data_IF_101548042516
#
_entry.id   IF_101548042516
#
_cell.length_a   1.000
_cell.length_b   1.000
_cell.length_c   1.000
_cell.angle_alpha   90.00
_cell.angle_beta   90.00
_cell.angle_gamma   90.00
#
_symmetry.space_group_name_H-M   'P 1'
#
loop_
_entity.id
_entity.type
_entity.pdbx_description
1 polymer ?
#
# COMPACT_ATOMS: atom_id res chain seq x y z
N UNK A 1 -48.14 5.87 -74.65
CA UNK A 1 -48.76 7.11 -74.27
C UNK A 1 -48.82 6.57 -72.86
N UNK A 2 -48.37 7.53 -71.88
CA UNK A 2 -47.96 7.43 -70.64
C UNK A 2 -49.56 6.85 -69.78
N UNK A 3 -49.09 6.02 -68.78
CA UNK A 3 -49.85 5.80 -67.57
C UNK A 3 -49.25 5.74 -66.72
N UNK A 4 -49.81 7.25 -65.69
CA UNK A 4 -49.44 7.51 -64.41
C UNK A 4 -48.96 6.47 -63.23
N UNK A 5 -47.95 5.81 -62.77
CA UNK A 5 -47.66 5.21 -62.01
C UNK A 5 -47.92 6.08 -60.43
N UNK A 6 -48.57 5.94 -60.09
CA UNK A 6 -49.01 6.56 -58.33
C UNK A 6 -48.08 5.54 -57.39
N UNK A 7 -47.19 6.66 -56.64
CA UNK A 7 -46.46 6.29 -55.44
C UNK A 7 -46.53 5.29 -54.56
N UNK A 8 -48.22 4.50 -54.72
CA UNK A 8 -48.35 4.01 -53.21
C UNK A 8 -48.31 2.50 -53.42
N UNK A 9 -47.27 1.59 -54.29
CA UNK A 9 -46.75 0.78 -54.11
C UNK A 9 -45.44 -0.40 -53.41
N UNK A 10 -45.26 0.82 -52.30
CA UNK A 10 -43.52 0.73 -52.05
C UNK A 10 -44.06 1.11 -50.18
N UNK A 11 -45.13 0.73 -50.13
CA UNK A 11 -45.11 0.13 -48.45
C UNK A 11 -45.43 -0.92 -48.00
N UNK A 12 -44.26 -1.62 -48.37
CA UNK A 12 -43.81 -2.94 -48.03
C UNK A 12 -43.70 -2.95 -46.19
N UNK A 13 -44.62 -3.79 -45.34
CA UNK A 13 -45.20 -3.98 -44.13
C UNK A 13 -43.62 -3.80 -43.45
N UNK A 14 -42.84 -2.83 -42.95
CA UNK A 14 -42.17 -3.04 -42.31
C UNK A 14 -42.69 -4.16 -40.69
N UNK A 15 -41.88 -4.66 -40.89
CA UNK A 15 -41.91 -5.61 -39.33
C UNK A 15 -41.89 -4.55 -37.82
N UNK A 16 -43.18 -4.49 -37.16
CA UNK A 16 -43.63 -3.44 -35.81
C UNK A 16 -41.88 -3.41 -35.22
N UNK A 17 -41.27 -2.57 -34.95
CA UNK A 17 -40.32 -2.05 -34.07
C UNK A 17 -40.71 -2.80 -32.97
N UNK A 18 -40.25 -4.06 -32.29
CA UNK A 18 -40.91 -4.27 -31.28
C UNK A 18 -40.26 -3.91 -30.41
N UNK A 19 -40.81 -2.48 -29.80
CA UNK A 19 -40.64 -2.13 -28.55
C UNK A 19 -39.69 -2.41 -27.56
N UNK A 20 -38.97 -2.50 -27.44
CA UNK A 20 -37.77 -2.83 -26.19
C UNK A 20 -38.40 -2.17 -24.81
N UNK A 21 -39.56 -2.19 -24.83
CA UNK A 21 -40.51 -1.20 -23.81
C UNK A 21 -40.69 -2.32 -22.43
N UNK A 22 -39.14 -2.05 -22.03
CA UNK A 22 -39.05 -2.46 -20.44
C UNK A 22 -40.14 -2.23 -19.68
N UNK A 23 -40.80 -3.72 -19.49
CA UNK A 23 -41.42 -4.50 -18.66
C UNK A 23 -41.05 -4.23 -17.11
N UNK A 24 -41.41 -3.46 -16.04
CA UNK A 24 -40.53 -3.62 -14.82
C UNK A 24 -40.04 -4.89 -14.06
N UNK A 25 -41.10 -6.23 -14.82
CA UNK A 25 -40.22 -7.22 -14.56
C UNK A 25 -39.39 -7.95 -14.83
N UNK A 26 -38.72 -7.62 -15.90
CA UNK A 26 -37.70 -7.91 -16.91
C UNK A 26 -36.16 -7.14 -16.42
N UNK A 27 -36.58 -5.91 -16.30
CA UNK A 27 -35.54 -5.28 -15.57
C UNK A 27 -35.28 -5.33 -13.61
N UNK A 28 -36.45 -5.60 -13.44
CA UNK A 28 -36.46 -6.44 -11.91
C UNK A 28 -35.48 -7.64 -11.92
N UNK A 29 -36.04 -8.57 -12.96
CA UNK A 29 -34.96 -10.27 -12.87
C UNK A 29 -33.83 -9.63 -13.32
N UNK A 30 -33.25 -8.61 -14.67
CA UNK A 30 -32.01 -8.61 -14.68
C UNK A 30 -31.20 -7.75 -13.79
N UNK A 31 -31.37 -6.46 -12.83
CA UNK A 31 -31.06 -6.46 -11.58
C UNK A 31 -30.93 -7.62 -10.75
N UNK A 32 -31.98 -8.27 -10.39
CA UNK A 32 -31.61 -9.27 -9.66
C UNK A 32 -30.84 -10.51 -9.78
N UNK A 33 -30.37 -10.59 -11.46
CA UNK A 33 -29.29 -11.56 -11.70
C UNK A 33 -28.22 -10.60 -11.69
N UNK A 34 -28.21 -9.65 -11.81
CA UNK A 34 -27.00 -9.32 -11.89
C UNK A 34 -26.16 -8.88 -10.26
N UNK A 35 -27.24 -8.66 -9.40
CA UNK A 35 -26.80 -8.88 -7.51
C UNK A 35 -26.63 -9.89 -7.40
N UNK A 36 -26.90 -11.22 -7.92
CA UNK A 36 -26.47 -12.58 -7.08
C UNK A 36 -24.86 -12.94 -7.99
N UNK A 37 -24.75 -12.48 -9.33
CA UNK A 37 -23.87 -13.03 -10.42
C UNK A 37 -22.50 -12.00 -9.93
N UNK A 38 -23.33 -10.77 -9.28
CA UNK A 38 -21.99 -10.44 -8.88
C UNK A 38 -21.68 -10.30 -7.11
N UNK A 39 -22.74 -10.15 -6.67
CA UNK A 39 -22.54 -11.11 -5.17
C UNK A 39 -21.97 -12.12 -4.81
N UNK A 40 -22.11 -12.91 -5.85
CA UNK A 40 -22.00 -14.71 -5.46
C UNK A 40 -20.36 -14.49 -5.18
N UNK A 41 -19.09 -14.10 -5.61
CA UNK A 41 -18.17 -14.28 -5.41
C UNK A 41 -17.54 -13.64 -4.40
N UNK A 42 -17.94 -12.82 -3.88
CA UNK A 42 -17.98 -12.03 -2.54
C UNK A 42 -18.46 -12.82 -1.46
N UNK A 43 -19.68 -13.32 -1.76
CA UNK A 43 -20.03 -14.03 -0.14
C UNK A 43 -19.51 -15.41 -0.25
N UNK A 44 -19.07 -16.02 -1.41
CA UNK A 44 -18.42 -17.36 -1.49
C UNK A 44 -17.29 -17.13 -0.38
N UNK A 45 -16.51 -16.12 -0.93
CA UNK A 45 -15.23 -15.77 -0.08
C UNK A 45 -15.99 -15.68 1.38
N UNK A 46 -16.26 -14.81 1.37
CA UNK A 46 -16.45 -14.52 3.26
C UNK A 46 -17.17 -15.85 3.64
N UNK A 47 -17.91 -16.82 3.01
CA UNK A 47 -18.90 -17.78 3.74
C UNK A 47 -17.13 -18.90 3.88
N UNK A 48 -16.41 -18.87 3.02
CA UNK A 48 -15.42 -19.95 2.89
C UNK A 48 -14.15 -18.94 4.09
N UNK A 49 -14.10 -17.67 4.31
CA UNK A 49 -13.12 -17.36 4.91
C UNK A 49 -13.79 -17.31 6.64
N UNK A 50 -14.87 -17.87 6.69
CA UNK A 50 -15.77 -18.06 8.11
C UNK A 50 -15.78 -19.17 8.51
N UNK A 51 -15.99 -20.25 7.57
CA UNK A 51 -15.61 -21.78 7.82
C UNK A 51 -13.90 -22.10 7.99
N UNK A 52 -12.93 -21.39 7.72
CA UNK A 52 -11.52 -21.40 7.71
C UNK A 52 -11.45 -21.13 9.27
N UNK A 53 -11.88 -19.72 9.49
CA UNK A 53 -11.82 -19.18 10.97
C UNK A 53 -12.58 -20.12 12.17
N UNK A 54 -13.37 -20.75 11.78
CA UNK A 54 -14.50 -22.09 12.48
C UNK A 54 -12.86 -22.82 12.57
N UNK A 55 -12.74 -23.42 11.97
CA UNK A 55 -12.27 -24.67 11.72
C UNK A 55 -10.45 -24.55 12.56
N UNK A 56 -10.29 -23.46 12.16
CA UNK A 56 -8.57 -23.01 13.27
C UNK A 56 -8.94 -22.94 14.85
N UNK A 57 -10.49 -22.80 15.08
CA UNK A 57 -10.86 -22.22 16.62
C UNK A 57 -10.72 -21.10 16.87
N UNK A 58 -10.65 -19.81 15.73
CA UNK A 58 -10.27 -18.44 15.83
C UNK A 58 -11.50 -17.80 15.09
N UNK A 59 -12.88 -18.49 15.67
CA UNK A 59 -14.21 -17.38 15.32
C UNK A 59 -13.90 -16.03 15.81
N UNK A 60 -14.00 -15.99 17.23
CA UNK A 60 -13.82 -14.94 17.70
C UNK A 60 -12.72 -13.94 17.54
N UNK A 61 -12.00 -14.16 16.31
CA UNK A 61 -11.29 -13.19 15.86
C UNK A 61 -11.92 -12.35 14.82
N UNK A 62 -12.54 -13.36 13.39
CA UNK A 62 -13.39 -12.89 12.67
C UNK A 62 -14.49 -12.30 12.81
N UNK A 63 -15.29 -12.56 13.88
CA UNK A 63 -16.38 -12.03 14.36
C UNK A 63 -15.79 -10.39 14.43
N UNK A 64 -14.96 -10.48 15.53
CA UNK A 64 -14.39 -8.78 15.79
C UNK A 64 -13.46 -7.69 14.79
N UNK A 65 -13.01 -8.77 14.07
CA UNK A 65 -12.62 -7.93 12.46
C UNK A 65 -13.87 -7.47 11.96
N UNK A 66 -14.46 -8.33 11.75
CA UNK A 66 -16.27 -8.12 10.95
C UNK A 66 -16.99 -6.97 11.87
N UNK A 67 -16.89 -7.27 12.86
CA UNK A 67 -18.07 -6.18 13.44
C UNK A 67 -17.28 -4.34 13.77
N UNK A 68 -16.22 -4.98 13.86
CA UNK A 68 -15.14 -3.71 13.72
C UNK A 68 -15.24 -2.75 12.38
N UNK A 69 -15.22 -3.61 11.44
CA UNK A 69 -15.55 -2.82 9.97
C UNK A 69 -16.72 -2.34 9.71
N UNK A 70 -17.37 -3.22 10.19
CA UNK A 70 -18.99 -2.80 10.14
C UNK A 70 -19.37 -1.60 10.97
N UNK A 71 -19.11 -1.37 12.08
CA UNK A 71 -19.02 -0.31 13.42
C UNK A 71 -18.36 0.82 12.12
N UNK A 72 -17.11 0.78 11.90
CA UNK A 72 -16.17 1.81 11.34
C UNK A 72 -16.75 2.66 10.40
N UNK A 73 -17.18 1.63 9.39
CA UNK A 73 -18.13 1.93 7.92
C UNK A 73 -19.26 2.83 8.14
N UNK A 74 -19.87 2.29 9.38
CA UNK A 74 -21.33 2.72 9.76
C UNK A 74 -21.28 4.32 10.63
N UNK A 75 -20.42 4.41 11.22
CA UNK A 75 -19.97 5.40 11.81
C UNK A 75 -19.21 6.50 10.90
N UNK A 76 -18.49 6.53 10.02
CA UNK A 76 -18.14 6.88 8.79
C UNK A 76 -18.97 7.78 8.29
N UNK A 77 -19.54 6.70 7.65
CA UNK A 77 -20.98 7.02 6.93
C UNK A 77 -22.05 7.79 7.75
N UNK A 78 -22.13 7.84 8.38
CA UNK A 78 -23.47 8.62 9.20
C UNK A 78 -22.57 9.90 9.85
N UNK A 79 -21.95 10.13 10.51
CA UNK A 79 -20.84 11.05 10.46
C UNK A 79 -20.88 12.24 9.15
N UNK A 80 -20.02 11.44 8.24
CA UNK A 80 -20.01 12.09 6.50
C UNK A 80 -21.15 12.42 6.13
N UNK A 81 -22.01 11.48 5.99
CA UNK A 81 -23.78 11.99 5.73
C UNK A 81 -24.16 13.61 6.41
N UNK A 82 -24.15 13.47 8.07
CA UNK A 82 -24.81 14.31 8.53
C UNK A 82 -24.20 15.73 8.04
N UNK A 83 -22.60 15.56 8.77
CA UNK A 83 -21.69 16.54 8.14
C UNK A 83 -22.24 17.70 7.20
N UNK A 84 -21.92 16.46 5.95
CA UNK A 84 -22.55 17.40 4.11
C UNK A 84 -23.48 17.60 4.67
N UNK A 85 -24.65 17.08 4.78
CA UNK A 85 -26.14 17.60 4.62
C UNK A 85 -26.27 18.46 5.69
N UNK A 86 -26.13 18.64 6.74
CA UNK A 86 -26.09 20.16 7.78
C UNK A 86 -25.27 21.22 7.05
N UNK A 87 -24.19 21.26 6.24
CA UNK A 87 -23.24 22.27 5.66
C UNK A 87 -24.18 22.53 4.54
N UNK A 88 -24.53 21.47 3.78
CA UNK A 88 -25.51 22.14 2.38
C UNK A 88 -26.70 22.60 2.78
N UNK A 89 -27.55 22.15 3.74
CA UNK A 89 -28.80 22.77 4.23
C UNK A 89 -28.55 23.93 4.56
N UNK A 90 -27.47 24.41 5.57
CA UNK A 90 -27.34 26.18 5.65
C UNK A 90 -27.04 26.85 4.35
N UNK A 91 -26.17 26.26 3.48
CA UNK A 91 -26.07 26.98 2.17
C UNK A 91 -27.41 26.86 1.64
N UNK A 92 -28.16 26.07 1.43
CA UNK A 92 -29.58 26.60 0.84
C UNK A 92 -30.28 27.47 1.42
N UNK A 93 -30.71 27.50 2.97
CA UNK A 93 -31.41 28.59 3.88
C UNK A 93 -30.57 29.88 3.57
N UNK A 94 -29.22 30.13 3.52
CA UNK A 94 -27.90 31.34 3.23
C UNK A 94 -28.24 31.77 1.89
N UNK A 95 -28.00 31.37 1.04
CA UNK A 95 -27.87 31.34 -0.25
C UNK A 95 -29.50 32.14 -0.88
N UNK A 96 -30.47 32.63 -0.36
CA UNK A 96 -31.59 33.31 -0.72
C UNK A 96 -31.62 33.28 -2.22
N UNK A 97 -31.90 33.24 -3.01
CA UNK A 97 -32.79 33.21 -3.83
C UNK A 97 -34.17 32.80 -3.52
N UNK A 98 -34.77 34.19 -3.78
CA UNK A 98 -36.56 34.17 -3.34
C UNK A 98 -36.87 32.74 -4.53
N UNK A 99 -37.66 31.33 -3.19
CA UNK A 99 -38.21 30.12 -4.30
C UNK A 99 -39.48 30.42 -4.55
N UNK A 100 -40.49 32.10 -4.62
CA UNK A 100 -41.48 32.13 -4.49
C UNK A 100 -42.07 33.13 -5.60
N UNK A 101 -41.74 34.11 -6.48
CA UNK A 101 -42.02 34.90 -7.40
C UNK A 101 -41.53 35.06 -8.44
N UNK A 102 -42.52 34.38 -10.00
CA UNK A 102 -42.16 34.63 -11.05
C UNK A 102 -41.58 33.98 -11.66
N UNK A 103 -42.53 33.18 -12.47
CA UNK A 103 -42.32 31.62 -13.23
C UNK A 103 -42.35 32.02 -15.11
N UNK A 104 -41.79 33.08 -15.64
CA UNK A 104 -41.65 33.43 -16.80
C UNK A 104 -39.99 34.74 -17.25
N UNK A 105 -39.58 34.47 -18.08
CA UNK A 105 -38.64 35.18 -18.54
C UNK A 105 -39.69 35.81 -19.68
N UNK A 106 -39.73 37.25 -20.20
CA UNK A 106 -40.32 37.59 -21.05
C UNK A 106 -39.32 37.85 -22.39
N UNK A 107 -38.88 37.21 -23.04
CA UNK A 107 -38.28 37.33 -24.27
C UNK A 107 -38.48 37.34 -25.69
N UNK A 108 -38.77 38.62 -26.32
CA UNK A 108 -39.74 38.66 -27.29
C UNK A 108 -41.52 38.51 -27.49
N UNK A 109 -41.45 38.28 -25.99
CA UNK A 109 -42.75 38.58 -26.02
C UNK A 109 -44.05 37.51 -25.55
N UNK A 110 -43.04 36.36 -25.78
CA UNK A 110 -42.93 34.94 -25.40
C UNK A 110 -42.77 34.63 -23.74
N UNK A 111 -43.77 33.78 -23.35
CA UNK A 111 -43.18 33.40 -21.75
C UNK A 111 -42.89 32.45 -22.13
N UNK A 112 -40.78 32.28 -21.65
CA UNK A 112 -40.14 31.21 -21.35
C UNK A 112 -40.04 30.77 -20.14
N UNK A 113 -40.91 29.60 -19.14
CA UNK A 113 -40.87 28.82 -17.93
C UNK A 113 -39.47 28.72 -18.26
N UNK A 114 -38.56 29.05 -16.47
CA UNK A 114 -37.19 28.54 -16.24
C UNK A 114 -37.90 27.59 -15.60
N UNK A 115 -36.96 26.20 -15.50
CA UNK A 115 -37.20 25.28 -14.59
C UNK A 115 -36.54 25.83 -13.47
N UNK A 116 -37.29 24.82 -12.42
CA UNK A 116 -37.34 25.09 -10.99
C UNK A 116 -36.08 24.46 -10.66
N UNK A 117 -34.88 25.23 -10.64
CA UNK A 117 -33.27 24.62 -10.36
C UNK A 117 -32.83 24.70 -8.81
N UNK A 118 -33.97 25.61 -8.03
CA UNK A 118 -33.85 25.51 -6.58
C UNK A 118 -34.74 24.36 -6.12
N UNK A 119 -35.56 24.29 -6.22
CA UNK A 119 -36.54 23.29 -6.30
C UNK A 119 -35.68 21.58 -6.07
N UNK A 120 -35.20 21.31 -7.35
CA UNK A 120 -34.78 20.65 -7.47
C UNK A 120 -33.24 20.13 -6.60
N UNK A 121 -32.33 21.49 -6.66
CA UNK A 121 -31.57 21.48 -5.67
C UNK A 121 -31.45 20.62 -4.55
N UNK A 122 -33.03 21.54 -3.44
CA UNK A 122 -32.95 21.72 -2.21
C UNK A 122 -33.57 20.01 -2.20
N UNK A 123 -34.79 18.68 -3.27
CA UNK A 123 -34.91 17.81 -3.20
C UNK A 123 -33.71 16.61 -3.45
N UNK A 124 -32.29 17.32 -4.32
CA UNK A 124 -31.27 16.14 -4.13
C UNK A 124 -30.26 16.54 -2.82
N UNK A 125 -30.08 17.67 -2.34
CA UNK A 125 -29.14 17.31 -1.05
C UNK A 125 -29.21 16.22 -0.12
N UNK A 126 -31.08 15.66 0.40
CA UNK A 126 -30.58 14.54 1.26
C UNK A 126 -29.81 13.47 0.70
N UNK A 127 -30.42 13.08 -0.88
CA UNK A 127 -29.96 11.33 -1.38
C UNK A 127 -28.43 12.33 -1.83
N UNK A 128 -27.89 13.01 -2.28
CA UNK A 128 -26.22 13.47 -2.35
C UNK A 128 -25.46 13.91 -1.24
N UNK A 129 -26.57 14.43 -0.09
CA UNK A 129 -25.35 13.72 1.08
C UNK A 129 -25.29 12.32 1.63
N UNK A 130 -26.41 11.66 1.63
CA UNK A 130 -26.56 9.88 1.67
C UNK A 130 -25.67 9.25 0.82
N UNK A 131 -25.58 9.54 -0.51
CA UNK A 131 -24.75 9.22 -1.39
C UNK A 131 -23.08 9.24 -1.25
N UNK A 132 -22.69 10.93 -1.31
CA UNK A 132 -21.93 11.36 -0.46
C UNK A 132 -21.12 10.87 0.46
N UNK A 133 -22.00 10.66 1.74
CA UNK A 133 -21.65 9.75 3.02
C UNK A 133 -21.09 8.52 2.68
N UNK A 134 -21.91 7.70 1.73
CA UNK A 134 -21.81 6.18 1.32
C UNK A 134 -20.30 5.73 1.33
N UNK A 135 -20.27 7.15 0.19
CA UNK A 135 -19.31 6.88 -0.62
C UNK A 135 -17.82 7.26 0.43
N UNK A 136 -17.48 8.54 0.76
CA UNK A 136 -16.45 8.47 1.70
C UNK A 136 -16.79 8.19 3.16
N UNK A 137 -17.85 7.54 3.82
CA UNK A 137 -17.64 6.23 4.67
C UNK A 137 -17.00 4.80 4.15
N UNK A 138 -17.59 4.19 3.44
CA UNK A 138 -17.09 2.90 2.59
C UNK A 138 -15.41 2.60 2.50
N UNK A 139 -14.68 3.50 2.52
CA UNK A 139 -13.37 3.67 2.08
C UNK A 139 -12.52 3.84 3.23
N UNK A 140 -13.03 3.48 4.44
CA UNK A 140 -12.24 3.13 5.83
C UNK A 140 -13.11 1.76 6.22
N UNK A 141 -13.75 0.91 5.33
CA UNK A 141 -13.66 -1.01 5.55
C UNK A 141 -12.46 -1.02 6.00
N UNK A 142 -11.67 -0.83 5.31
CA UNK A 142 -10.29 -1.77 5.55
C UNK A 142 -9.25 -1.07 6.67
N UNK A 143 -9.67 -0.01 7.27
CA UNK A 143 -9.30 0.49 8.24
C UNK A 143 -8.98 0.24 10.16
N UNK A 144 -10.11 -0.97 9.81
CA UNK A 144 -10.18 -1.59 11.13
C UNK A 144 -8.79 -1.79 12.21
N UNK A 145 -7.32 -2.46 11.19
CA UNK A 145 -6.55 -2.86 11.87
C UNK A 145 -6.00 -1.70 12.70
N UNK A 146 -5.92 -0.35 11.63
CA UNK A 146 -5.62 0.91 12.49
C UNK A 146 -6.08 1.33 13.59
N UNK A 147 -7.79 0.92 13.75
CA UNK A 147 -8.20 1.52 14.89
C UNK A 147 -8.57 0.43 15.83
N UNK A 148 -8.01 -0.72 16.04
CA UNK A 148 -7.99 -1.96 17.00
C UNK A 148 -6.14 -1.52 17.41
N UNK A 149 -5.23 -1.36 16.31
CA UNK A 149 -3.72 -0.82 16.85
C UNK A 149 -3.89 0.09 17.50
N UNK A 150 -4.36 1.45 17.00
CA UNK A 150 -4.61 2.27 18.33
C UNK A 150 -5.44 2.44 19.91
N UNK A 151 -6.89 1.44 19.60
CA UNK A 151 -6.96 1.08 20.78
C UNK A 151 -6.48 0.33 21.74
N UNK A 152 -5.39 -1.19 21.43
CA UNK A 152 -4.67 -1.96 22.04
C UNK A 152 -3.18 -1.64 22.23
N UNK A 153 -2.17 -0.38 21.64
CA UNK A 153 -1.69 0.43 21.65
C UNK A 153 -0.50 -0.09 22.86
N UNK A 154 0.57 -1.21 22.68
CA UNK A 154 1.65 -0.82 23.89
C UNK A 154 2.77 -0.38 23.49
N UNK A 155 3.13 0.54 24.52
CA UNK A 155 4.44 1.34 24.59
C UNK A 155 5.70 0.59 24.53
N UNK A 156 6.57 0.52 23.49
CA UNK A 156 7.88 0.06 23.16
C UNK A 156 8.56 0.18 24.25
N UNK A 157 8.53 1.57 24.82
CA UNK A 157 9.88 1.83 26.01
C UNK A 157 11.15 2.51 25.78
N UNK A 158 11.39 2.78 24.26
CA UNK A 158 11.89 3.55 23.79
C UNK A 158 11.46 4.10 22.98
N UNK A 159 12.47 5.34 22.82
CA UNK A 159 12.00 6.92 22.32
C UNK A 159 12.47 7.12 21.12
N UNK A 160 12.07 7.84 20.08
CA UNK A 160 13.21 8.02 18.62
C UNK A 160 13.84 9.23 19.20
N UNK A 161 15.17 9.87 18.33
CA UNK A 161 15.91 10.55 18.84
C UNK A 161 15.82 11.77 18.14
N UNK A 162 15.06 12.09 17.22
CA UNK A 162 14.37 13.72 16.71
C UNK A 162 13.47 13.79 17.38
N UNK A 163 11.96 13.64 18.09
CA UNK A 163 11.33 13.91 18.36
C UNK A 163 11.06 13.67 19.85
N UNK A 164 12.03 12.62 20.25
CA UNK A 164 11.81 12.16 22.05
C UNK A 164 10.32 11.50 22.35
N UNK A 165 9.84 10.85 21.28
CA UNK A 165 8.06 10.10 21.41
C UNK A 165 8.47 9.09 21.41
N UNK A 166 7.77 8.18 21.92
CA UNK A 166 7.56 6.40 22.28
C UNK A 166 7.68 6.01 20.85
N UNK A 167 8.65 5.09 20.45
CA UNK A 167 8.55 4.69 19.17
C UNK A 167 7.04 3.88 18.79
N UNK A 168 5.88 3.25 19.95
CA UNK A 168 4.25 3.12 20.23
C UNK A 168 3.64 4.26 19.05
N UNK A 169 3.96 5.81 18.92
CA UNK A 169 3.19 6.71 18.66
C UNK A 169 3.17 6.61 17.13
N UNK A 170 4.21 6.25 16.70
CA UNK A 170 4.21 6.25 14.69
C UNK A 170 3.83 4.85 14.85
N UNK A 171 3.95 3.69 15.27
CA UNK A 171 3.21 2.42 14.44
C UNK A 171 1.80 2.58 14.79
N UNK A 172 1.28 3.03 15.82
CA UNK A 172 -0.52 2.40 16.83
C UNK A 172 -1.06 4.60 16.53
N UNK A 173 -0.60 5.15 17.31
CA UNK A 173 -0.94 6.53 17.46
C UNK A 173 -1.49 7.35 15.41
N UNK A 174 -0.12 7.24 15.36
CA UNK A 174 0.11 8.24 14.26
C UNK A 174 -1.01 7.73 12.56
N UNK A 175 -0.85 6.62 12.19
CA UNK A 175 -1.49 6.57 11.25
C UNK A 175 -2.91 6.57 11.78
N UNK A 176 -3.87 6.44 12.95
CA UNK A 176 -4.91 6.90 13.09
C UNK A 176 -5.54 8.20 12.82
N UNK A 177 -4.47 9.31 13.23
CA UNK A 177 -4.62 10.39 12.95
C UNK A 177 -4.41 10.75 11.82
N UNK A 178 -3.70 10.50 10.90
CA UNK A 178 -3.88 10.46 9.18
C UNK A 178 -4.97 10.21 8.98
N UNK A 179 -5.50 8.97 9.33
CA UNK A 179 -6.75 8.35 8.34
C UNK A 179 -7.95 10.11 8.99
N UNK A 180 -7.98 10.44 10.46
CA UNK A 180 -8.22 10.97 10.86
C UNK A 180 -8.48 12.42 10.10
N UNK A 181 -7.51 12.91 10.21
CA UNK A 181 -7.11 14.28 8.89
C UNK A 181 -7.73 14.19 7.56
N UNK A 182 -7.33 12.70 6.95
CA UNK A 182 -7.56 12.65 5.74
C UNK A 182 -9.31 12.84 5.27
N UNK A 183 -9.96 11.98 6.37
CA UNK A 183 -11.35 12.10 6.65
C UNK A 183 -12.25 13.08 6.95
N UNK A 184 -11.06 14.32 7.61
CA UNK A 184 -11.53 15.75 7.46
C UNK A 184 -11.59 16.77 6.62
N UNK A 185 -10.68 16.22 5.87
CA UNK A 185 -9.93 17.27 4.72
C UNK A 185 -10.72 17.12 3.25
N UNK A 186 -11.40 15.84 3.28
CA UNK A 186 -12.09 15.40 2.53
C UNK A 186 -13.41 15.78 2.28
N UNK A 187 -13.94 15.59 3.76
CA UNK A 187 -15.13 16.49 4.32
C UNK A 187 -15.54 17.60 3.82
N UNK A 188 -14.55 18.38 4.47
CA UNK A 188 -14.59 20.15 4.36
C UNK A 188 -14.39 20.50 2.88
N UNK A 189 -13.65 19.75 2.05
CA UNK A 189 -13.04 20.05 0.41
C UNK A 189 -14.80 19.44 0.29
N UNK A 190 -15.32 18.45 0.39
CA UNK A 190 -16.73 18.13 -0.64
C UNK A 190 -17.64 19.05 0.03
N UNK A 191 -17.85 19.75 1.57
CA UNK A 191 -18.93 20.56 1.68
C UNK A 191 -18.85 21.88 1.31
N UNK A 192 -17.28 22.75 1.47
CA UNK A 192 -17.02 23.56 0.38
C UNK A 192 -17.45 23.91 -1.14
N UNK A 193 -17.15 23.11 -1.41
CA UNK A 193 -17.32 22.74 -3.60
C UNK A 193 -18.98 22.75 -3.21
N UNK A 194 -19.51 22.11 -2.67
CA UNK A 194 -20.81 21.78 -2.84
C UNK A 194 -21.97 22.96 -2.12
N UNK A 195 -21.49 23.46 -1.17
CA UNK A 195 -21.71 25.21 -0.74
C UNK A 195 -21.76 26.33 -2.22
N UNK A 196 -19.88 26.09 -2.73
CA UNK A 196 -20.11 26.93 -3.41
C UNK A 196 -21.06 26.96 -4.60
N UNK A 197 -20.91 25.77 -5.11
CA UNK A 197 -21.67 25.72 -6.12
C UNK A 197 -23.37 26.04 -6.10
N UNK A 198 -23.67 25.59 -4.72
CA UNK A 198 -25.48 25.96 -4.53
C UNK A 198 -25.24 27.27 -4.39
N UNK A 199 -24.19 28.28 -3.82
CA UNK A 199 -24.63 29.26 -4.12
C UNK A 199 -24.12 30.34 -5.33
N UNK A 200 -23.09 29.90 -6.17
CA UNK A 200 -22.93 30.03 -7.83
C UNK A 200 -24.43 30.08 -8.73
N UNK A 201 -24.70 28.53 -8.13
CA UNK A 201 -26.15 28.68 -9.14
C UNK A 201 -27.08 29.24 -8.25
N UNK A 202 -27.20 29.57 -7.71
CA UNK A 202 -28.34 30.63 -6.95
C UNK A 202 -28.24 32.32 -7.49
N UNK A 203 -26.84 32.13 -7.14
CA UNK A 203 -26.23 33.43 -7.94
C UNK A 203 -26.89 33.69 -9.12
N UNK A 204 -26.51 32.63 -10.52
CA UNK A 204 -26.64 33.09 -11.75
C UNK A 204 -27.78 33.19 -11.83
N UNK A 205 -29.00 32.49 -11.03
CA UNK A 205 -30.02 32.75 -11.30
C UNK A 205 -30.74 34.58 -10.75
N UNK A 206 -30.18 35.15 -10.33
CA UNK A 206 -30.06 36.13 -9.82
C UNK A 206 -29.69 37.34 -10.76
N UNK A 207 -28.77 37.29 -10.97
CA UNK A 207 -27.94 38.19 -12.00
C UNK A 207 -28.83 37.92 -13.23
N UNK A 208 -29.00 37.41 -13.61
CA UNK A 208 -29.84 36.75 -14.91
C UNK A 208 -30.95 37.48 -15.06
N UNK A 209 -31.54 38.15 -13.51
CA UNK A 209 -32.75 38.17 -13.32
C UNK A 209 -33.25 39.55 -13.20
N UNK A 210 -32.20 40.55 -12.29
CA UNK A 210 -31.94 41.90 -12.13
C UNK A 210 -30.79 42.52 -12.76
N UNK A 211 -30.01 42.41 -13.83
CA UNK A 211 -29.01 42.91 -14.06
C UNK A 211 -27.73 43.09 -13.15
N UNK A 212 -28.17 42.90 -11.71
CA UNK A 212 -26.91 43.32 -10.92
C UNK A 212 -25.68 42.48 -10.75
N UNK A 213 -24.83 42.98 -9.62
CA UNK A 213 -23.69 42.07 -9.83
C UNK A 213 -23.57 41.13 -9.11
N UNK A 214 -22.57 40.13 -9.82
CA UNK A 214 -22.35 38.89 -9.18
C UNK A 214 -21.67 38.36 -7.50
N UNK A 215 -22.40 39.14 -7.04
CA UNK A 215 -21.83 39.42 -5.37
C UNK A 215 -22.53 37.83 -4.50
N UNK A 216 -22.46 37.63 -3.78
CA UNK A 216 -22.35 36.52 -2.89
C UNK A 216 -23.53 37.33 -1.69
N UNK A 217 -24.55 36.88 -1.22
CA UNK A 217 -25.37 37.33 0.28
C UNK A 217 -24.07 37.65 1.43
N UNK A 218 -24.04 38.42 2.00
CA UNK A 218 -23.04 38.50 3.35
C UNK A 218 -23.47 37.42 4.13
N UNK A 219 -24.38 36.88 4.14
CA UNK A 219 -24.42 35.14 5.40
C UNK A 219 -24.15 34.37 4.48
N UNK A 220 -23.69 33.92 2.59
CA UNK A 220 -23.64 33.11 2.71
C UNK A 220 -21.56 33.07 2.37
N UNK A 221 -21.48 34.23 1.98
CA UNK A 221 -19.44 34.28 2.24
C UNK A 221 -19.70 34.26 3.57
N UNK A 222 -20.35 34.65 5.19
CA UNK A 222 -19.68 33.88 6.30
C UNK A 222 -19.48 32.50 6.64
N UNK A 223 -20.77 31.70 5.67
CA UNK A 223 -20.55 29.92 5.91
C UNK A 223 -19.53 29.89 4.92
N UNK A 224 -18.92 30.23 3.82
CA UNK A 224 -18.14 29.85 3.05
C UNK A 224 -16.92 30.00 3.70
N UNK A 225 -16.76 31.19 4.33
CA UNK A 225 -15.60 31.49 5.33
C UNK A 225 -14.89 30.94 6.81
N UNK A 226 -16.19 30.64 7.02
CA UNK A 226 -16.54 29.32 7.77
C UNK A 226 -15.45 28.26 7.69
N UNK A 227 -16.06 27.63 6.54
CA UNK A 227 -15.67 26.19 5.80
C UNK A 227 -14.35 26.47 5.51
N UNK A 228 -13.85 27.79 4.60
CA UNK A 228 -12.63 27.88 4.40
C UNK A 228 -11.66 27.84 6.24
N UNK A 229 -11.71 28.42 6.83
CA UNK A 229 -11.45 28.25 8.08
C UNK A 229 -11.25 27.20 8.64
N UNK A 230 -12.03 26.35 8.65
CA UNK A 230 -11.97 24.53 9.20
C UNK A 230 -11.11 24.32 8.01
N UNK A 231 -10.97 24.28 6.74
CA UNK A 231 -10.05 23.82 5.81
C UNK A 231 -8.74 24.24 6.20
N UNK A 232 -8.45 25.84 6.48
CA UNK A 232 -6.83 25.65 7.33
C UNK A 232 -6.40 25.30 8.40
N UNK A 233 -7.92 24.87 9.08
CA UNK A 233 -7.09 24.14 9.98
C UNK A 233 -6.37 23.00 10.63
N UNK A 234 -7.72 22.03 9.39
CA UNK A 234 -7.64 20.53 9.58
C UNK A 234 -6.05 20.91 8.23
N UNK A 235 -5.92 21.75 7.31
CA UNK A 235 -4.39 21.77 6.65
C UNK A 235 -3.45 22.24 7.66
N UNK A 236 -3.52 22.88 8.89
CA UNK A 236 -2.69 22.90 9.66
C UNK A 236 -2.37 21.83 10.84
N UNK A 237 -3.49 21.04 11.16
CA UNK A 237 -3.39 19.46 11.85
C UNK A 237 -2.25 18.51 10.73
N UNK A 238 -2.41 18.72 9.75
CA UNK A 238 -2.21 17.87 8.91
C UNK A 238 -0.53 17.86 8.29
N UNK A 239 0.05 19.56 8.13
CA UNK A 239 1.26 19.56 7.97
C UNK A 239 1.73 19.58 9.37
N UNK A 240 1.20 19.56 10.66
CA UNK A 240 1.57 19.20 12.08
C UNK A 240 2.19 17.17 12.39
N UNK A 241 1.01 16.86 11.67
CA UNK A 241 1.57 15.36 11.21
C UNK A 241 2.73 14.83 10.30
N UNK A 242 2.57 15.09 9.28
CA UNK A 242 3.68 15.40 8.66
C UNK A 242 4.70 15.74 8.71
N UNK A 243 5.15 16.50 9.57
CA UNK A 243 6.60 16.37 10.76
C UNK A 243 6.81 15.23 11.35
N UNK A 244 6.18 14.36 11.93
CA UNK A 244 6.47 12.97 12.30
C UNK A 244 6.45 12.03 11.02
N UNK A 245 6.07 12.10 9.87
CA UNK A 245 6.17 10.89 8.82
C UNK A 245 7.43 11.51 8.17
N UNK A 246 8.06 12.15 8.56
CA UNK A 246 9.22 12.43 8.00
C UNK A 246 10.17 11.58 8.19
N UNK A 247 10.08 10.81 9.77
CA UNK A 247 10.62 9.80 9.97
C UNK A 247 10.96 8.31 8.86
N UNK A 248 9.54 8.58 8.28
CA UNK A 248 9.35 6.97 7.49
C UNK A 248 9.98 7.56 5.88
N UNK A 249 10.71 8.79 5.50
CA UNK A 249 11.53 9.18 4.45
C UNK A 249 12.15 8.12 3.84
N UNK A 250 11.81 8.23 2.46
CA UNK A 250 12.67 6.90 1.58
C UNK A 250 13.22 7.71 0.54
N UNK A 251 13.79 9.10 0.74
CA UNK A 251 14.32 10.00 -0.56
C UNK A 251 16.25 10.16 0.11
N UNK A 252 16.94 9.04 0.82
CA UNK A 252 18.16 9.32 1.48
C UNK A 252 18.77 7.75 0.83
N UNK A 253 19.96 7.56 1.28
CA UNK A 253 21.08 6.52 1.17
C UNK A 253 20.21 5.19 1.94
N UNK A 254 19.67 5.67 3.25
CA UNK A 254 19.17 4.74 4.18
C UNK A 254 17.32 5.34 4.17
N UNK A 255 16.81 4.46 4.34
CA UNK A 255 15.08 4.60 5.07
C UNK A 255 15.37 5.71 6.39
N UNK A 256 14.55 6.41 6.53
CA UNK A 256 14.48 7.47 7.85
C UNK A 256 14.84 9.21 7.57
N UNK A 257 14.68 9.36 8.57
CA UNK A 257 14.72 11.28 8.51
C UNK A 257 16.48 11.49 8.44
N UNK A 258 16.16 12.34 6.69
CA UNK A 258 17.86 12.88 6.68
C UNK A 258 17.95 13.62 6.66
N UNK A 259 19.43 14.54 6.54
CA UNK A 259 19.88 16.23 6.92
C UNK A 259 18.61 17.02 6.34
N UNK A 260 18.51 16.68 4.87
CA UNK A 260 17.28 17.63 4.55
C UNK A 260 16.06 17.86 5.17
N UNK A 261 15.46 16.61 5.29
CA UNK A 261 14.26 16.39 5.74
C UNK A 261 14.18 16.98 7.29
N UNK A 262 15.31 17.11 8.26
CA UNK A 262 15.39 17.47 9.72
C UNK A 262 15.17 19.12 9.18
N UNK A 263 16.08 19.64 8.45
CA UNK A 263 16.95 21.01 9.06
C UNK A 263 16.45 21.76 7.50
N UNK A 264 15.84 21.25 6.56
CA UNK A 264 14.65 22.01 5.64
C UNK A 264 13.18 21.85 5.75
N UNK A 265 13.00 20.14 5.44
CA UNK A 265 11.51 20.44 5.31
C UNK A 265 10.75 20.24 6.38
N UNK A 266 11.07 20.62 7.47
CA UNK A 266 10.87 20.35 9.13
C UNK A 266 10.44 21.71 9.32
N UNK A 267 11.23 22.40 9.18
CA UNK A 267 11.00 24.02 9.13
C UNK A 267 10.35 24.52 8.41
N UNK A 268 10.23 24.15 7.16
CA UNK A 268 9.17 24.96 5.73
C UNK A 268 7.90 24.31 6.52
N UNK A 269 7.17 22.86 7.24
CA UNK A 269 6.23 22.42 7.44
C UNK A 269 5.96 22.95 8.98
N UNK A 270 6.95 23.50 9.66
CA UNK A 270 6.47 24.77 10.64
C UNK A 270 5.55 26.04 10.05
N UNK A 271 6.66 26.50 9.15
CA UNK A 271 6.12 27.68 8.47
C UNK A 271 4.95 27.26 7.86
N UNK A 272 4.52 26.15 7.32
CA UNK A 272 3.09 26.12 6.70
C UNK A 272 1.90 26.00 7.87
N UNK A 273 2.45 25.22 9.17
CA UNK A 273 1.37 25.38 10.16
C UNK A 273 1.11 26.78 10.93
N UNK A 274 1.85 27.82 10.81
CA UNK A 274 1.94 29.29 11.22
C UNK A 274 0.84 29.60 10.30
N UNK A 275 1.57 29.62 8.84
CA UNK A 275 0.26 30.46 7.96
C UNK A 275 -0.84 29.95 7.76
N UNK A 276 -1.05 28.35 7.78
CA UNK A 276 -2.48 27.91 7.97
C UNK A 276 -3.67 28.41 8.78
N UNK A 277 -2.26 28.43 10.15
CA UNK A 277 -3.47 29.24 11.32
C UNK A 277 -4.04 30.49 10.74
N UNK A 278 -2.82 31.68 10.91
CA UNK A 278 -3.11 32.91 10.12
C UNK A 278 -4.03 33.10 8.95
N UNK A 279 -4.03 32.41 8.62
CA UNK A 279 -4.99 32.10 7.05
C UNK A 279 -6.60 31.81 7.46
N UNK A 280 -6.86 30.86 9.14
CA UNK A 280 -8.16 30.64 9.20
C UNK A 280 -8.25 31.61 10.30
N UNK A 281 -7.68 32.29 11.04
CA UNK A 281 -7.95 33.31 11.95
C UNK A 281 -8.34 34.82 11.20
N UNK A 282 -7.44 35.03 10.18
CA UNK A 282 -8.28 36.00 8.68
C UNK A 282 -9.37 35.97 8.37
N UNK A 283 -9.46 34.36 7.71
CA UNK A 283 -10.95 34.33 7.52
C UNK A 283 -11.92 34.29 8.06
N UNK A 284 -12.24 33.69 10.12
CA UNK A 284 -12.55 34.07 10.76
C UNK A 284 -13.07 35.79 10.67
N UNK A 285 -11.76 36.84 11.06
CA UNK A 285 -12.27 37.86 11.16
C UNK A 285 -12.80 38.50 9.84
N UNK A 286 -12.71 38.34 8.83
CA UNK A 286 -13.38 38.67 7.50
C UNK A 286 -14.67 38.12 7.67
N UNK A 287 -15.44 37.48 8.35
CA UNK A 287 -16.62 37.80 8.74
C UNK A 287 -16.88 38.87 9.72
N UNK A 288 -16.63 39.24 9.86
CA UNK A 288 -17.06 40.64 10.71
C UNK A 288 -16.79 41.83 9.92
N UNK A 289 -15.11 42.00 9.12
CA UNK A 289 -14.82 42.84 8.22
C UNK A 289 -15.42 42.90 6.86
N UNK A 290 -15.50 43.48 6.08
CA UNK A 290 -16.11 43.17 4.33
C UNK A 290 -14.57 43.36 3.67
N UNK A 291 -13.59 43.23 4.40
CA UNK A 291 -12.39 43.19 3.41
C UNK A 291 -11.85 42.41 3.24
N UNK A 292 -11.37 41.35 2.11
CA UNK A 292 -11.34 40.33 1.07
C UNK A 292 -9.79 40.56 1.01
N UNK A 293 -9.05 41.61 1.00
CA UNK A 293 -8.12 41.64 0.33
C UNK A 293 -6.89 40.70 1.57
N UNK A 294 -7.16 41.10 2.43
CA UNK A 294 -5.78 40.05 3.45
C UNK A 294 -5.96 38.48 3.31
N UNK A 295 -7.25 38.20 2.97
CA UNK A 295 -7.66 36.67 2.64
C UNK A 295 -7.33 36.01 1.57
N UNK A 296 -7.07 37.19 0.37
CA UNK A 296 -6.36 36.74 -0.97
C UNK A 296 -4.89 36.74 -0.63
N UNK A 297 -4.63 37.63 0.07
CA UNK A 297 -2.89 38.11 -0.28
C UNK A 297 -2.33 37.25 1.02
N UNK A 298 -3.24 36.30 2.09
CA UNK A 298 -2.75 35.41 2.69
C UNK A 298 -2.42 34.06 1.73
N UNK A 299 -3.44 33.84 1.12
CA UNK A 299 -3.79 32.69 -0.01
C UNK A 299 -2.76 32.20 -0.72
N UNK A 300 -1.82 33.82 -1.14
CA UNK A 300 -1.22 33.46 -2.30
C UNK A 300 -0.08 33.65 -1.84
N UNK A 301 0.63 34.21 -0.36
CA UNK A 301 1.34 33.92 0.56
C UNK A 301 1.59 32.12 0.88
N UNK A 302 0.39 31.28 1.25
CA UNK A 302 0.47 30.28 1.68
C UNK A 302 0.87 29.65 0.00
N UNK A 303 0.58 29.87 -0.82
CA UNK A 303 1.06 29.45 -2.32
C UNK A 303 2.39 29.32 -2.29
N UNK A 304 3.05 30.46 -2.52
CA UNK A 304 4.25 30.79 -2.69
C UNK A 304 4.69 30.00 -0.98
N UNK A 305 4.95 29.60 0.07
CA UNK A 305 5.13 28.96 0.88
C UNK A 305 5.23 27.29 0.61
N UNK A 306 4.12 26.79 0.22
CA UNK A 306 3.83 25.78 -0.64
C UNK A 306 4.43 25.41 -1.62
N UNK A 307 4.68 25.95 -2.66
CA UNK A 307 5.38 25.81 -3.72
C UNK A 307 7.01 26.27 -3.53
N UNK A 308 7.10 27.21 -2.83
CA UNK A 308 8.86 27.31 -2.70
C UNK A 308 9.54 26.68 -1.44
N UNK A 309 8.25 25.93 -0.24
CA UNK A 309 8.98 25.32 0.62
C UNK A 309 8.99 23.80 0.36
N UNK A 310 8.15 23.19 -0.07
CA UNK A 310 7.69 21.65 -0.48
C UNK A 310 8.74 21.38 -1.06
N UNK A 311 9.25 21.57 -2.75
CA UNK A 311 9.62 20.85 -3.31
C UNK A 311 11.25 21.37 -3.42
N UNK A 312 11.19 22.57 -3.58
CA UNK A 312 11.83 23.65 -4.16
C UNK A 312 12.89 24.33 -3.11
N UNK A 313 12.78 24.25 -1.63
CA UNK A 313 13.95 24.87 -1.15
C UNK A 313 14.56 23.39 -0.61
N UNK A 314 13.91 22.72 -0.01
CA UNK A 314 14.63 21.26 0.17
C UNK A 314 15.43 20.51 -0.79
N UNK A 315 15.48 21.01 -2.18
CA UNK A 315 15.95 20.71 -2.97
C UNK A 315 17.37 21.71 -3.04
N UNK A 316 17.04 22.73 -3.27
CA UNK A 316 18.01 23.54 -3.26
C UNK A 316 19.34 23.02 -2.07
N UNK A 317 18.56 23.08 -0.36
CA UNK A 317 19.33 22.57 0.41
C UNK A 317 20.13 20.73 0.00
N UNK A 318 19.72 20.24 -0.32
CA UNK A 318 20.28 18.92 -0.95
C UNK A 318 21.13 18.87 -1.70
N UNK A 319 20.93 19.88 -2.72
CA UNK A 319 21.96 20.12 -4.06
C UNK A 319 23.34 21.26 -3.31
N UNK A 320 22.90 21.99 -2.66
CA UNK A 320 24.34 23.38 -2.62
C UNK A 320 24.76 23.11 -0.98
N UNK A 321 23.80 22.14 -0.35
CA UNK A 321 24.72 21.90 0.97
C UNK A 321 24.92 20.95 1.55
N UNK A 322 23.90 19.40 0.80
CA UNK A 322 24.61 18.45 1.54
C UNK A 322 25.01 17.56 0.67
N UNK A 323 24.55 17.57 -0.65
CA UNK A 323 25.25 16.87 -1.84
C UNK A 323 27.05 17.06 -1.93
N UNK A 324 27.70 18.58 -1.92
CA UNK A 324 29.19 18.53 -1.67
C UNK A 324 29.75 17.99 -0.41
N UNK A 325 28.82 17.50 0.60
CA UNK A 325 30.07 17.14 1.81
C UNK A 325 28.50 16.06 2.47
N UNK A 326 28.05 15.66 1.91
CA UNK A 326 26.82 14.12 2.12
C UNK A 326 27.35 13.54 3.47
N UNK A 327 28.75 13.00 3.39
CA UNK A 327 29.05 11.58 4.54
C UNK A 327 28.91 12.82 6.03
N UNK A 328 29.54 14.03 6.57
CA UNK A 328 29.50 14.63 7.09
C UNK A 328 28.10 14.87 8.03
N UNK A 329 27.35 15.60 6.64
CA UNK A 329 25.96 16.25 6.96
C UNK A 329 24.86 14.81 7.50
N UNK A 330 25.09 13.49 6.71
CA UNK A 330 24.68 12.70 6.83
C UNK A 330 24.98 11.46 8.02
N UNK A 331 25.75 11.23 8.22
CA UNK A 331 26.57 10.63 9.36
C UNK A 331 25.75 10.36 11.26
N UNK A 332 25.15 11.68 11.14
CA UNK A 332 24.82 11.65 12.85
C UNK A 332 22.87 10.38 12.53
N UNK A 333 22.60 11.24 11.15
CA UNK A 333 20.84 10.46 11.16
C UNK A 333 21.88 9.20 10.79
N UNK A 334 22.94 8.47 9.85
CA UNK A 334 23.21 7.02 9.70
C UNK A 334 23.15 6.68 10.74
N UNK A 335 23.92 6.90 11.70
CA UNK A 335 24.19 6.26 13.11
C UNK A 335 22.98 6.07 13.69
N UNK A 336 22.26 6.99 13.92
CA UNK A 336 20.58 6.90 14.20
C UNK A 336 19.96 5.74 13.92
N UNK A 337 19.91 5.52 12.61
CA UNK A 337 19.51 4.67 11.87
C UNK A 337 20.34 3.46 11.90
N UNK A 338 21.88 2.88 12.09
CA UNK A 338 22.16 1.67 12.61
C UNK A 338 22.16 1.34 14.02
N UNK A 339 21.71 2.09 15.15
CA UNK A 339 21.75 2.24 16.11
C UNK A 339 19.95 1.44 16.42
N UNK A 340 19.01 2.38 16.09
CA UNK A 340 18.03 1.56 15.82
C UNK A 340 17.83 0.45 15.05
N UNK A 341 18.25 -0.25 13.86
CA UNK A 341 18.30 -1.40 13.84
C UNK A 341 19.04 -2.17 14.40
N UNK A 342 19.89 -2.21 14.43
CA UNK A 342 20.72 -2.89 15.99
C UNK A 342 19.98 -3.56 16.86
N UNK A 343 19.12 -2.11 17.39
CA UNK A 343 18.45 -2.34 18.53
C UNK A 343 16.82 -3.49 18.27
N UNK A 344 16.61 -2.89 17.04
CA UNK A 344 15.29 -4.11 16.38
C UNK A 344 15.63 -5.36 16.09
N UNK A 345 16.73 -5.65 15.51
CA UNK A 345 17.23 -7.18 15.20
C UNK A 345 17.73 -7.77 16.89
N UNK A 346 18.05 -6.70 17.79
CA UNK A 346 18.33 -7.91 18.94
C UNK A 346 20.54 -7.99 18.81
N UNK A 347 20.97 -6.81 17.78
CA UNK A 347 22.56 -6.75 17.19
C UNK A 347 22.78 -6.32 18.31
N UNK A 348 22.34 -5.25 19.49
CA UNK A 348 23.04 -5.10 20.50
C UNK A 348 23.64 -5.83 21.54
N UNK A 349 22.95 -6.79 21.69
CA UNK A 349 23.09 -7.97 22.92
C UNK A 349 23.95 -9.12 22.41
N UNK A 350 24.49 -9.33 21.02
CA UNK A 350 25.50 -9.93 20.35
C UNK A 350 26.96 -9.67 20.68
N UNK A 351 27.91 -10.85 21.50
CA UNK A 351 28.76 -10.59 21.85
C UNK A 351 30.14 -11.06 20.36
N UNK A 352 30.46 -9.73 19.76
CA UNK A 352 31.65 -10.34 18.45
C UNK A 352 32.61 -11.17 19.03
N UNK A 353 33.19 -11.98 18.76
CA UNK A 353 34.24 -12.63 18.77
C UNK A 353 35.19 -12.80 17.23
N UNK A 354 36.18 -12.20 17.48
CA UNK A 354 37.06 -12.06 16.44
C UNK A 354 38.05 -13.38 16.35
N UNK A 355 38.10 -14.04 15.57
CA UNK A 355 38.75 -14.96 15.68
C UNK A 355 40.23 -14.76 14.70
N UNK A 356 41.12 -14.66 15.55
CA UNK A 356 42.72 -14.39 14.68
C UNK A 356 43.24 -15.79 14.35
N UNK A 357 42.92 -15.95 13.05
CA UNK A 357 44.07 -16.78 12.56
C UNK A 357 45.72 -17.21 13.29
N UNK A 358 45.99 -16.28 13.61
CA UNK A 358 47.86 -16.51 14.88
C UNK A 358 47.87 -17.70 15.77
N UNK A 359 46.36 -18.38 15.92
CA UNK A 359 47.43 -19.06 16.89
C UNK A 359 48.38 -20.25 17.11
N UNK A 360 49.42 -20.35 17.44
CA UNK A 360 50.83 -21.48 17.01
C UNK A 360 49.80 -22.55 17.21
N UNK A 361 49.55 -23.36 16.83
CA UNK A 361 48.90 -25.09 17.40
C UNK A 361 50.37 -25.81 17.77
N UNK A 362 49.62 -26.17 19.13
CA UNK A 362 50.89 -27.54 19.60
C UNK A 362 50.41 -28.74 19.35
N UNK A 363 51.41 -29.70 19.49
CA UNK A 363 51.21 -31.30 19.29
C UNK A 363 49.78 -32.04 20.38
N UNK A 364 49.72 -30.88 21.81
CA UNK A 364 48.84 -31.56 22.36
C UNK A 364 47.27 -30.85 22.00
N UNK A 365 47.39 -29.48 20.98
CA UNK A 365 46.24 -29.32 20.60
C UNK A 365 45.78 -29.86 19.13
N UNK A 366 46.68 -30.70 18.57
CA UNK A 366 46.24 -31.72 17.61
C UNK A 366 45.57 -33.17 18.30
N UNK A 367 46.18 -33.60 19.73
CA UNK A 367 46.31 -34.62 20.13
C UNK A 367 44.61 -34.47 20.55
N UNK A 368 44.33 -33.45 21.74
CA UNK A 368 43.01 -33.58 21.86
C UNK A 368 42.05 -33.38 20.81
N UNK A 369 42.04 -32.81 19.40
CA UNK A 369 41.09 -32.16 18.54
C UNK A 369 41.22 -33.52 17.40
N UNK A 370 41.94 -34.94 17.63
CA UNK A 370 41.87 -35.93 16.49
C UNK A 370 40.71 -36.14 15.46
N UNK A 371 39.59 -35.76 16.93
CA UNK A 371 38.10 -35.78 15.94
C UNK A 371 38.20 -34.88 14.92
N UNK A 372 38.42 -33.47 14.82
CA UNK A 372 38.58 -32.64 14.13
C UNK A 372 39.48 -33.00 12.78
N UNK A 373 40.73 -33.54 13.09
CA UNK A 373 42.08 -33.51 12.11
C UNK A 373 41.53 -34.52 11.20
N UNK A 374 41.23 -35.53 11.90
CA UNK A 374 40.28 -37.06 10.63
C UNK A 374 39.19 -36.63 9.98
N UNK A 375 38.75 -35.20 10.04
CA UNK A 375 37.78 -34.84 9.33
C UNK A 375 38.21 -33.68 8.30
N UNK A 376 39.36 -33.06 8.41
CA UNK A 376 40.08 -32.02 7.23
C UNK A 376 39.95 -32.37 6.51
N UNK A 377 38.76 -31.50 5.96
CA UNK A 377 38.42 -31.77 4.13
C UNK A 377 39.27 -31.07 3.46
N UNK A 378 39.53 -32.30 2.61
CA UNK A 378 41.05 -31.84 1.85
C UNK A 378 39.81 -31.75 0.39
N UNK A 379 38.99 -32.32 0.02
CA UNK A 379 38.48 -32.08 -1.16
C UNK A 379 37.06 -30.30 -1.24
N UNK A 380 37.02 -30.09 -2.27
CA UNK A 380 36.08 -28.47 -2.29
C UNK A 380 35.10 -29.59 -2.89
N UNK A 381 33.97 -28.35 -3.11
CA UNK A 381 32.24 -28.88 -3.64
C UNK A 381 32.77 -29.12 -4.52
N UNK A 382 32.84 -27.88 -6.19
CA UNK A 382 33.00 -27.91 -7.67
C UNK A 382 33.81 -28.96 -8.20
N UNK A 383 35.50 -29.48 -7.91
CA UNK A 383 36.35 -30.56 -8.27
C UNK A 383 36.00 -31.84 -7.84
N UNK A 384 35.33 -32.29 -6.80
CA UNK A 384 35.32 -33.37 -6.65
C UNK A 384 33.69 -33.81 -7.16
N UNK A 385 32.90 -33.05 -7.00
CA UNK A 385 31.57 -33.08 -8.28
C UNK A 385 31.94 -33.28 -9.95
N UNK A 386 33.05 -32.64 -10.37
CA UNK A 386 33.40 -33.00 -11.54
C UNK A 386 33.86 -34.23 -11.83
N UNK A 387 34.81 -34.55 -10.65
CA UNK A 387 35.59 -36.00 -11.00
C UNK A 387 34.69 -37.39 -10.29
N UNK A 388 33.25 -37.17 -9.62
CA UNK A 388 32.39 -38.02 -9.30
C UNK A 388 31.75 -38.03 -11.05
N UNK A 389 31.28 -36.67 -11.32
CA UNK A 389 31.05 -37.36 -12.78
C UNK A 389 31.82 -38.07 -13.99
N UNK A 390 33.08 -37.84 -14.08
CA UNK A 390 34.11 -38.52 -14.55
C UNK A 390 34.26 -40.02 -14.28
N UNK A 391 34.41 -40.08 -12.95
CA UNK A 391 34.42 -41.63 -12.09
C UNK A 391 33.48 -42.53 -12.59
N UNK A 392 32.08 -41.84 -12.82
CA UNK A 392 30.93 -42.51 -11.68
C UNK A 392 29.52 -42.10 -12.72
N UNK A 393 29.61 -41.49 -13.80
CA UNK A 393 28.42 -41.75 -14.93
C UNK A 393 28.53 -42.76 -15.85
N UNK A 394 28.27 -43.95 -15.60
CA UNK A 394 28.49 -44.77 -15.72
C UNK A 394 27.48 -44.92 -17.15
N UNK A 395 26.59 -44.10 -17.19
CA UNK A 395 26.29 -43.76 -18.25
C UNK A 395 25.04 -42.51 -18.74
N UNK A 396 25.14 -42.15 -20.06
CA UNK A 396 24.94 -40.34 -20.74
C UNK A 396 23.75 -40.20 -19.61
N UNK A 397 22.63 -40.92 -19.19
CA UNK A 397 21.32 -40.13 -18.94
C UNK A 397 21.80 -39.82 -17.37
N UNK A 398 23.04 -40.56 -16.92
CA UNK A 398 23.22 -40.18 -14.74
C UNK A 398 23.97 -38.81 -15.05
N UNK A 399 24.10 -38.06 -13.98
CA UNK A 399 24.36 -36.47 -13.62
C UNK A 399 24.76 -36.35 -12.39
N UNK A 400 25.39 -35.42 -11.85
CA UNK A 400 25.51 -35.03 -10.37
C UNK A 400 25.15 -33.86 -10.57
N UNK A 401 24.39 -33.23 -9.76
CA UNK A 401 24.04 -31.79 -9.56
C UNK A 401 24.77 -31.44 -8.38
N UNK A 402 24.84 -32.10 -7.39
CA UNK A 402 25.36 -31.25 -6.09
C UNK A 402 25.96 -32.43 -5.28
N UNK A 403 27.23 -31.91 -4.71
CA UNK A 403 28.26 -33.08 -3.43
C UNK A 403 28.51 -32.31 -2.39
N UNK A 404 27.55 -32.67 -1.55
CA UNK A 404 27.28 -32.11 -0.07
C UNK A 404 27.91 -32.67 0.98
N UNK A 405 28.34 -31.77 2.09
CA UNK A 405 29.11 -32.46 2.58
C UNK A 405 27.61 -33.32 3.99
N UNK A 406 28.23 -34.53 4.45
CA UNK A 406 27.79 -35.04 5.70
C UNK A 406 28.27 -35.68 7.00
N UNK A 407 27.58 -35.97 7.93
CA UNK A 407 28.34 -36.90 8.81
C UNK A 407 27.88 -38.45 9.25
N UNK A 408 28.72 -39.44 9.14
CA UNK A 408 27.80 -40.28 9.09
C UNK A 408 28.71 -41.28 10.60
N UNK A 409 28.36 -42.30 11.29
CA UNK A 409 28.98 -43.15 11.94
C UNK A 409 29.49 -44.30 11.29
N UNK A 410 30.97 -44.27 10.65
CA UNK A 410 31.51 -45.51 10.13
C UNK A 410 32.44 -45.82 10.77
N UNK A 411 32.34 -47.29 11.01
CA UNK A 411 33.06 -47.90 11.59
C UNK A 411 33.36 -47.90 13.62
N UNK A 412 32.15 -47.14 13.67
CA UNK A 412 32.31 -46.42 15.37
C UNK A 412 33.17 -45.26 15.40
N UNK A 413 33.77 -44.53 14.19
CA UNK A 413 33.94 -43.24 14.88
C UNK A 413 32.69 -42.19 13.83
N UNK A 414 32.84 -41.17 13.90
CA UNK A 414 32.08 -40.10 12.96
C UNK A 414 32.71 -39.27 12.22
N UNK A 415 32.57 -39.89 10.90
CA UNK A 415 33.17 -39.27 9.46
C UNK A 415 32.69 -38.41 8.78
N UNK A 416 33.25 -37.05 8.17
CA UNK A 416 32.47 -36.30 7.12
C UNK A 416 32.91 -36.81 5.98
N UNK A 417 32.02 -36.76 5.45
CA UNK A 417 31.98 -37.71 4.13
C UNK A 417 31.35 -36.37 2.95
N UNK A 418 31.33 -36.43 1.86
CA UNK A 418 30.90 -36.46 0.74
C UNK A 418 30.08 -37.16 -0.14
N UNK A 419 28.73 -36.58 0.02
CA UNK A 419 27.62 -37.55 -0.63
C UNK A 419 27.22 -36.40 -1.66
N UNK A 420 27.04 -37.42 -3.07
CA UNK A 420 26.23 -37.09 -3.65
C UNK A 420 24.96 -37.90 -4.67
N UNK A 421 23.76 -37.64 -4.87
CA UNK A 421 22.78 -38.24 -4.88
C UNK A 421 23.24 -38.42 -7.11
N UNK A 422 23.35 -39.38 -7.65
CA UNK A 422 22.84 -39.79 -9.08
C UNK A 422 22.07 -39.67 -9.41
N UNK A 423 21.78 -38.57 -9.81
CA UNK A 423 20.46 -38.01 -10.60
C UNK A 423 19.78 -37.78 -12.27
N UNK A 424 19.07 -38.08 -12.85
CA UNK A 424 18.53 -38.30 -13.72
C UNK A 424 18.17 -37.10 -14.83
N UNK A 425 19.40 -37.30 -16.32
CA UNK A 425 19.41 -36.12 -16.65
C UNK A 425 18.17 -36.74 -18.01
N UNK A 426 17.30 -35.74 -18.12
CA UNK A 426 15.68 -36.18 -19.11
C UNK A 426 16.65 -36.14 -20.16
N UNK A 427 17.63 -34.47 -20.44
CA UNK A 427 18.39 -34.25 -21.79
C UNK A 427 19.13 -35.05 -22.30
N UNK A 428 19.48 -36.11 -21.74
CA UNK A 428 20.73 -37.03 -21.98
C UNK A 428 20.16 -38.28 -21.98
N UNK A 429 18.95 -38.93 -22.62
CA UNK A 429 18.17 -39.96 -22.55
C UNK A 429 18.62 -39.89 -23.70
N UNK A 430 18.38 -41.55 -23.79
CA UNK A 430 18.57 -41.81 -25.81
C UNK A 430 17.57 -42.51 -26.11
N UNK A 431 17.25 -41.73 -27.06
CA UNK A 431 16.19 -41.50 -27.85
C UNK A 431 14.58 -41.05 -27.29
N UNK A 432 14.86 -39.44 -26.78
CA UNK A 432 13.70 -38.70 -26.05
C UNK A 432 12.07 -38.80 -26.71
N UNK A 433 11.21 -39.97 -25.79
CA UNK A 433 10.18 -39.57 -26.27
C UNK A 433 9.35 -39.57 -24.72
N UNK A 434 7.60 -39.54 -24.81
CA UNK A 434 7.03 -39.40 -23.88
C UNK A 434 7.02 -40.67 -23.02
N UNK A 435 7.48 -42.03 -23.52
CA UNK A 435 7.77 -42.96 -23.00
C UNK A 435 8.72 -42.88 -21.86
N UNK A 436 9.63 -42.70 -22.29
CA UNK A 436 10.95 -42.74 -21.61
C UNK A 436 11.14 -41.40 -20.25
N UNK A 437 10.26 -40.62 -21.13
CA UNK A 437 10.09 -39.22 -19.61
C UNK A 437 9.84 -39.27 -18.67
N UNK A 438 8.46 -40.48 -19.06
CA UNK A 438 7.48 -40.73 -17.97
C UNK A 438 7.38 -41.78 -17.55
N UNK A 439 7.27 -42.87 -18.29
CA UNK A 439 6.91 -44.21 -17.97
C UNK A 439 8.70 -44.92 -17.56
N UNK A 440 9.53 -45.06 -18.34
CA UNK A 440 10.69 -46.13 -17.99
C UNK A 440 12.04 -45.29 -17.34
N UNK A 441 12.11 -44.00 -17.45
CA UNK A 441 13.46 -43.12 -16.65
C UNK A 441 12.57 -42.04 -15.80
N UNK A 442 12.26 -42.47 -14.64
CA UNK A 442 11.48 -41.42 -13.74
C UNK A 442 12.19 -41.22 -12.76
N UNK A 443 13.24 -41.71 -12.34
CA UNK A 443 14.51 -41.26 -11.18
C UNK A 443 15.56 -41.61 -11.71
N UNK A 444 16.76 -40.84 -11.01
CA UNK A 444 17.68 -41.09 -10.77
C UNK A 444 18.23 -42.61 -9.94
N UNK A 445 19.03 -43.17 -9.96
CA UNK A 445 19.13 -44.29 -9.31
C UNK A 445 20.80 -44.67 -8.78
N UNK A 446 21.22 -44.70 -7.38
CA UNK A 446 22.27 -44.68 -6.58
C UNK A 446 23.04 -43.61 -5.98
N UNK A 447 23.91 -43.97 -5.24
CA UNK A 447 24.79 -42.39 -4.70
C UNK A 447 26.08 -42.61 -4.80
N UNK A 448 26.93 -41.93 -4.87
CA UNK A 448 28.40 -41.51 -4.57
C UNK A 448 28.74 -41.39 -3.71
N UNK A 449 29.85 -42.03 -2.52
CA UNK A 449 30.02 -41.33 -1.29
C UNK A 449 31.49 -41.46 -1.18
N UNK A 450 32.20 -40.46 -0.57
CA UNK A 450 33.52 -40.56 -0.40
C UNK A 450 34.03 -39.55 0.77
N UNK A 451 34.68 -40.57 1.76
CA UNK A 451 34.83 -39.21 2.41
C UNK A 451 36.19 -38.02 2.84
N UNK A 452 35.68 -36.58 3.41
CA UNK A 452 36.17 -35.60 2.96
C UNK A 452 37.86 -35.79 2.80
N UNK A 453 38.36 -36.72 3.37
CA UNK A 453 39.96 -36.32 4.37
C UNK A 453 40.69 -37.50 3.59
N UNK A 454 40.18 -38.46 2.54
CA UNK A 454 41.19 -39.13 2.08
C UNK A 454 41.20 -39.15 0.51
N UNK A 455 42.26 -39.73 0.00
CA UNK A 455 42.83 -39.48 -1.57
C UNK A 455 43.22 -41.21 -1.86
N UNK A 456 43.07 -41.25 -3.16
CA UNK A 456 44.24 -42.35 -3.23
C UNK A 456 45.33 -42.34 -3.98
N UNK A 457 46.34 -43.11 -4.29
CA UNK A 457 47.74 -43.01 -4.54
C UNK A 457 47.72 -41.84 -5.83
N UNK A 458 46.84 -42.55 -6.53
CA UNK A 458 46.48 -41.40 -7.91
C UNK A 458 46.34 -39.92 -7.68
N UNK A 459 45.48 -39.58 -6.25
CA UNK A 459 45.18 -38.62 -6.09
C UNK A 459 43.40 -38.06 -6.38
N UNK A 460 43.05 -39.58 -6.74
CA UNK A 460 41.38 -39.06 -6.87
C UNK A 460 40.77 -40.11 -5.44
N UNK A 461 39.11 -39.55 -5.80
CA UNK A 461 38.48 -39.34 -4.24
C UNK A 461 38.51 -40.87 -3.99
N UNK A 462 38.68 -41.16 -2.82
CA UNK A 462 38.01 -42.78 -2.17
C UNK A 462 37.10 -42.49 -2.47
N UNK A 463 36.53 -43.72 -3.05
CA UNK A 463 35.02 -44.02 -2.89
C UNK A 463 34.51 -44.82 -1.75
N UNK A 464 33.66 -44.84 -1.09
CA UNK A 464 33.21 -45.71 -0.01
C UNK A 464 31.87 -46.84 -0.76
N UNK A 465 30.89 -45.78 -1.65
CA UNK A 465 29.96 -46.46 -2.75
C UNK A 465 30.35 -45.75 -4.35
N UNK A 466 30.49 -46.96 -4.95
CA UNK A 466 30.42 -46.91 -5.87
C UNK A 466 29.56 -47.42 -7.36
N UNK A 467 29.54 -47.34 -8.43
CA UNK A 467 29.00 -47.96 -9.31
C UNK A 467 27.76 -48.79 -9.54
N UNK A 468 27.18 -49.30 -10.58
CA UNK A 468 25.43 -49.74 -10.65
C UNK A 468 25.30 -51.39 -11.43
N UNK A 469 25.49 -52.32 -10.90
CA UNK A 469 25.14 -52.25 -9.58
C UNK A 469 25.54 -52.42 -8.36
N UNK A 470 25.17 -51.62 -7.07
CA UNK A 470 26.25 -51.17 -5.92
C UNK A 470 27.34 -52.37 -5.77
N UNK A 471 28.76 -51.98 -5.53
CA UNK A 471 29.19 -53.12 -5.12
C UNK A 471 30.03 -52.53 -3.91
N UNK A 472 29.33 -52.80 -2.66
CA UNK A 472 29.90 -52.53 -1.25
C UNK A 472 31.69 -53.27 -1.14
N UNK A 473 32.30 -52.26 -0.92
CA UNK A 473 34.07 -52.92 0.02
C UNK A 473 34.02 -52.72 1.46
N UNK A 474 33.70 -53.31 2.18
CA UNK A 474 33.94 -53.07 3.95
C UNK A 474 35.42 -53.19 3.18
N UNK A 475 35.61 -52.63 4.78
CA UNK A 475 37.05 -51.88 4.89
C UNK A 475 38.39 -53.46 5.31
N UNK A 476 37.43 -54.57 5.57
CA UNK A 476 38.29 -55.56 6.08
C UNK A 476 38.70 -56.83 5.10
N UNK A 477 38.83 -56.52 3.65
CA UNK A 477 39.60 -56.69 2.54
C UNK A 477 40.60 -56.34 2.17
N UNK A 478 41.59 -56.15 2.92
CA UNK A 478 43.49 -56.93 2.10
C UNK A 478 43.78 -57.35 3.39
#
# INVERSE_FOLDING_TARGET
MAFNMSDDDFEGERPPASGLLRRPGTLITIVLMAIVLLGWPGFAGFYSDWLWFQEVGYQRIFSTILLTKILLALCAVVLSALFIWINLKIALRVSQAGSKLVRYITVNKERLEIPDIAGFIERWVLPLSLLGGLFLGLQYWDSWEVVLQYRHQTPFGDSDPVFGRDIAYYFFSLPLFDLISQSLMQLVIVTLGGSLIINLMRAATLFSRKGGSLGFNPAARRHLLLLGAGLFIVIAWRARLEMMDLLFSNNGTVDGANYTDINATLPVLKIQVFFALLIALIAIASMFISANTPLWVGLGLYLLVLVGGGWFYPSMVQRFSVAPNELVKETPYIKNNIDATRKAYGLDRIEEQELSGDVSITLKDIQENSGTINNIRLWDHKPILETFGQLQEIRTYYDFQSADNDRYMIDGEMRQIIISPRELSIASLPNRNWINERLTFTHGFGLTLSPANQVTAEGLPKLYIKDIPRFHRSPHSM
#
